data_IF_913792925759
#
_entry.id   IF_913792925759
#
_cell.length_a   1.000
_cell.length_b   1.000
_cell.length_c   1.000
_cell.angle_alpha   90.00
_cell.angle_beta   90.00
_cell.angle_gamma   90.00
#
_symmetry.space_group_name_H-M   'P 1'
#
loop_
_entity.id
_entity.type
_entity.pdbx_description
1 polymer ?
#
# COMPACT_ATOMS: atom_id res chain seq x y z
N UNK A 1 8.40 48.42 -46.07
CA UNK A 1 7.45 47.95 -45.62
C UNK A 1 7.19 46.45 -45.10
N UNK A 2 8.59 46.02 -46.07
CA UNK A 2 8.68 44.56 -46.16
C UNK A 2 9.14 43.94 -44.64
N UNK A 3 9.71 44.37 -44.27
CA UNK A 3 10.28 44.04 -43.04
C UNK A 3 9.49 44.16 -41.77
N UNK A 4 9.08 45.22 -41.62
CA UNK A 4 7.90 45.95 -40.68
C UNK A 4 6.61 44.79 -40.85
N UNK A 5 6.07 44.17 -41.91
CA UNK A 5 5.14 43.23 -41.92
C UNK A 5 5.73 41.62 -41.59
N UNK A 6 7.06 41.32 -41.72
CA UNK A 6 7.63 40.62 -41.51
C UNK A 6 7.95 40.38 -39.87
N UNK A 7 8.40 41.78 -39.05
CA UNK A 7 8.11 41.71 -37.64
C UNK A 7 7.17 41.38 -36.44
N UNK A 8 5.88 41.92 -37.62
CA UNK A 8 4.57 41.72 -37.44
C UNK A 8 3.91 40.83 -37.09
N UNK A 9 4.17 39.80 -37.82
CA UNK A 9 4.11 38.55 -38.24
C UNK A 9 4.76 37.19 -37.44
N UNK A 10 5.78 37.62 -36.92
CA UNK A 10 6.87 37.07 -36.14
C UNK A 10 6.49 37.15 -35.18
N UNK A 11 5.71 38.26 -34.47
CA UNK A 11 4.96 38.68 -33.30
C UNK A 11 4.58 38.00 -32.98
N UNK A 12 3.21 38.38 -33.97
CA UNK A 12 1.83 37.43 -33.79
C UNK A 12 2.07 35.98 -33.88
N UNK A 13 2.89 35.32 -34.44
CA UNK A 13 3.27 33.86 -34.23
C UNK A 13 3.50 33.26 -33.03
N UNK A 14 4.65 34.21 -32.39
CA UNK A 14 5.00 34.10 -31.14
C UNK A 14 4.38 34.40 -29.91
N UNK A 15 2.96 35.13 -30.26
CA UNK A 15 2.00 35.28 -28.87
C UNK A 15 0.82 33.67 -29.45
N UNK A 16 0.54 33.11 -30.31
CA UNK A 16 -0.05 32.03 -30.46
C UNK A 16 0.63 30.87 -30.42
N UNK A 17 1.78 30.84 -29.84
CA UNK A 17 2.58 29.78 -29.29
C UNK A 17 2.34 29.02 -28.06
N UNK A 18 1.88 29.66 -26.76
CA UNK A 18 1.84 29.42 -25.37
C UNK A 18 0.17 28.54 -25.80
N UNK A 19 -0.79 28.71 -27.08
CA UNK A 19 -1.96 27.68 -27.24
C UNK A 19 -1.59 26.52 -27.39
N UNK A 20 -0.24 26.16 -28.21
CA UNK A 20 -0.11 24.95 -28.26
C UNK A 20 0.38 24.26 -27.30
N UNK A 21 1.43 24.59 -26.36
CA UNK A 21 1.38 24.09 -25.00
C UNK A 21 0.06 24.22 -23.78
N UNK A 22 -0.53 24.44 -23.93
CA UNK A 22 -2.22 24.62 -22.95
C UNK A 22 -2.77 23.58 -23.05
N UNK A 23 -3.02 22.91 -24.47
CA UNK A 23 -3.62 21.80 -24.70
C UNK A 23 -3.12 20.44 -24.36
N UNK A 24 -1.99 20.34 -23.42
CA UNK A 24 -1.87 19.46 -23.05
C UNK A 24 -2.60 19.44 -21.61
N UNK A 25 -3.40 18.50 -21.35
CA UNK A 25 -4.19 18.16 -19.81
C UNK A 25 -3.12 17.28 -19.01
N UNK A 26 -2.37 18.02 -18.00
CA UNK A 26 -1.56 17.65 -17.49
C UNK A 26 -1.66 16.53 -16.88
N UNK A 27 -0.90 15.37 -17.32
CA UNK A 27 -0.91 14.04 -16.63
C UNK A 27 -0.01 13.66 -15.78
N UNK A 28 0.89 14.54 -15.19
CA UNK A 28 1.82 14.53 -14.47
C UNK A 28 1.71 14.90 -13.12
N UNK A 29 2.30 14.57 -12.42
CA UNK A 29 2.44 15.19 -10.72
C UNK A 29 3.27 16.29 -10.80
N UNK A 30 3.24 17.14 -9.73
CA UNK A 30 4.03 18.43 -9.68
C UNK A 30 5.38 18.39 -9.50
N UNK A 31 5.83 16.69 -9.15
CA UNK A 31 7.07 16.54 -9.20
C UNK A 31 7.70 15.52 -10.59
N UNK A 32 6.58 15.85 -11.57
CA UNK A 32 6.84 15.10 -13.07
C UNK A 32 6.40 13.84 -13.33
N UNK A 33 6.04 13.11 -12.20
CA UNK A 33 5.84 11.58 -12.22
C UNK A 33 4.91 11.66 -12.36
N UNK A 34 3.99 10.14 -13.22
CA UNK A 34 2.70 9.84 -13.63
C UNK A 34 2.27 8.47 -13.04
N UNK A 35 3.08 8.35 -12.27
CA UNK A 35 2.77 7.00 -11.39
C UNK A 35 2.95 7.28 -9.61
N UNK A 36 1.68 6.74 -8.63
CA UNK A 36 2.10 6.77 -7.47
C UNK A 36 1.61 5.62 -6.90
N UNK A 37 3.07 5.37 -6.14
CA UNK A 37 3.08 3.76 -5.20
C UNK A 37 3.42 4.14 -3.80
N UNK A 38 2.45 3.47 -3.12
CA UNK A 38 2.54 3.57 -1.95
C UNK A 38 2.32 2.37 -1.05
N UNK A 39 3.59 1.65 0.03
CA UNK A 39 3.54 0.30 0.30
C UNK A 39 2.53 0.18 1.79
N UNK A 40 1.94 -0.06 2.49
CA UNK A 40 1.78 -0.51 3.61
C UNK A 40 2.47 -1.83 4.46
N UNK A 41 3.14 -1.11 5.36
CA UNK A 41 3.56 -2.43 6.11
C UNK A 41 2.99 -2.02 8.10
N UNK A 42 2.17 -2.63 7.81
CA UNK A 42 2.26 -2.55 9.58
C UNK A 42 1.45 -3.54 9.84
N UNK A 43 1.64 -3.82 11.56
CA UNK A 43 1.30 -5.67 11.81
C UNK A 43 -0.10 -5.14 12.58
N UNK A 44 -1.14 -5.78 12.69
CA UNK A 44 -2.43 -5.80 13.36
C UNK A 44 -3.46 -4.93 12.52
N UNK A 45 -4.70 -4.84 13.11
CA UNK A 45 -5.99 -3.78 12.27
C UNK A 45 -5.58 -2.41 11.51
N UNK A 46 -5.62 -2.08 11.00
CA UNK A 46 -5.44 -0.57 10.30
C UNK A 46 -6.16 -0.15 9.23
N UNK A 47 -5.87 0.85 9.25
CA UNK A 47 -6.58 1.57 7.55
C UNK A 47 -5.20 1.77 6.81
N UNK A 48 -5.01 1.47 5.55
CA UNK A 48 -4.59 1.71 4.40
C UNK A 48 -4.49 3.28 4.06
N UNK A 49 -5.21 4.04 4.57
CA UNK A 49 -5.13 5.24 4.29
C UNK A 49 -6.14 6.10 3.30
N UNK A 50 -6.05 6.88 2.92
CA UNK A 50 -6.87 7.61 1.72
C UNK A 50 -5.96 8.48 0.29
N UNK A 51 -6.14 7.88 -0.37
CA UNK A 51 -5.65 8.13 -2.08
C UNK A 51 -6.35 9.24 -2.34
N UNK A 52 -5.79 10.43 -2.75
CA UNK A 52 -6.23 11.48 -3.14
C UNK A 52 -6.07 11.77 -4.71
N UNK A 53 -6.85 12.16 -5.65
CA UNK A 53 -6.77 12.18 -6.75
C UNK A 53 -6.70 14.06 -7.43
N UNK A 54 -5.66 14.48 -7.90
CA UNK A 54 -5.75 15.56 -8.38
C UNK A 54 -7.01 16.10 -9.15
N UNK A 55 -7.16 17.25 -9.50
CA UNK A 55 -8.66 17.26 -10.32
C UNK A 55 -7.90 17.53 -11.61
N UNK A 56 -8.43 16.98 -12.84
CA UNK A 56 -8.07 16.61 -14.07
C UNK A 56 -7.76 15.11 -14.35
N UNK A 57 -7.21 14.50 -13.09
CA UNK A 57 -6.62 13.45 -13.60
C UNK A 57 -7.15 12.35 -14.17
N UNK A 58 -7.22 11.25 -15.37
CA UNK A 58 -7.97 10.27 -15.49
C UNK A 58 -6.95 8.80 -14.71
N UNK A 59 -7.86 8.20 -13.82
CA UNK A 59 -7.34 6.89 -13.88
C UNK A 59 -7.88 5.92 -14.60
N UNK A 60 -7.04 5.17 -15.19
CA UNK A 60 -7.14 4.36 -16.18
C UNK A 60 -6.95 2.57 -15.57
N UNK A 61 -6.28 2.93 -14.64
CA UNK A 61 -6.50 1.46 -13.88
C UNK A 61 -5.66 1.91 -12.39
N UNK A 62 -6.30 0.88 -11.76
CA UNK A 62 -5.30 1.14 -9.91
C UNK A 62 -5.08 -0.46 -9.80
N UNK A 63 -4.02 -0.66 -9.36
CA UNK A 63 -3.63 -2.21 -8.86
C UNK A 63 -3.36 -2.34 -7.15
N UNK A 64 -3.56 -3.32 -6.71
CA UNK A 64 -3.81 -3.15 -4.89
C UNK A 64 -2.98 -4.90 -5.15
N UNK A 65 -1.89 -4.92 -4.11
CA UNK A 65 -1.18 -6.35 -4.14
C UNK A 65 -1.30 -6.41 -2.23
N UNK A 66 -2.69 -7.30 -1.90
CA UNK A 66 -2.47 -7.63 -0.40
C UNK A 66 -1.46 -8.93 -0.17
N UNK A 67 -0.69 -9.06 0.74
CA UNK A 67 0.27 -10.02 1.21
C UNK A 67 -0.42 -10.35 2.54
N UNK A 68 -1.10 -11.11 2.83
CA UNK A 68 -1.64 -11.94 4.52
C UNK A 68 -0.26 -12.65 5.22
N UNK A 69 0.63 -11.59 5.70
CA UNK A 69 1.16 -12.56 6.72
C UNK A 69 0.91 -13.30 7.99
N UNK A 70 0.65 -13.90 8.65
CA UNK A 70 0.12 -14.30 9.98
C UNK A 70 0.86 -13.01 11.12
N UNK A 71 0.35 -12.61 11.54
CA UNK A 71 0.34 -11.71 12.53
C UNK A 71 1.45 -11.66 13.52
N UNK A 72 1.54 -12.91 14.12
CA UNK A 72 2.13 -13.67 15.21
C UNK A 72 2.14 -15.15 15.22
N UNK A 73 3.52 -15.69 15.19
CA UNK A 73 3.56 -17.43 14.75
C UNK A 73 4.11 -17.75 16.50
N UNK A 74 3.53 -18.52 16.90
CA UNK A 74 3.80 -18.76 18.38
C UNK A 74 4.20 -20.14 18.20
N UNK A 75 5.17 -20.35 18.13
CA UNK A 75 5.72 -21.80 18.48
C UNK A 75 6.02 -22.50 20.11
N UNK A 76 5.44 -23.21 20.13
CA UNK A 76 5.31 -24.11 21.33
C UNK A 76 6.16 -25.09 21.13
N UNK A 77 7.16 -24.77 22.62
CA UNK A 77 8.27 -26.14 22.40
C UNK A 77 7.49 -27.27 23.48
N UNK A 78 7.49 -28.17 23.41
CA UNK A 78 7.16 -29.46 23.78
C UNK A 78 8.62 -30.14 24.45
N UNK A 79 9.48 -30.27 25.75
CA UNK A 79 10.59 -30.75 26.08
C UNK A 79 10.09 -31.95 27.39
N UNK A 80 9.32 -31.42 28.19
CA UNK A 80 9.22 -32.34 29.05
C UNK A 80 8.41 -33.28 29.16
N UNK A 81 8.14 -34.39 30.27
CA UNK A 81 7.37 -34.96 30.03
C UNK A 81 6.18 -34.45 30.46
N UNK A 82 6.18 -33.47 31.45
CA UNK A 82 4.43 -32.93 32.01
C UNK A 82 3.97 -31.88 30.89
N UNK A 83 4.56 -31.75 29.84
CA UNK A 83 4.04 -31.27 28.35
C UNK A 83 2.79 -32.54 27.84
N UNK A 84 3.25 -33.50 27.95
CA UNK A 84 2.62 -35.10 27.48
C UNK A 84 1.71 -35.15 28.39
N UNK A 85 1.21 -34.78 29.57
CA UNK A 85 0.23 -35.32 30.38
C UNK A 85 1.57 -36.18 31.56
N UNK A 86 2.77 -35.83 31.91
CA UNK A 86 3.76 -36.53 33.01
C UNK A 86 3.67 -38.22 32.88
N UNK A 87 3.76 -38.74 34.04
CA UNK A 87 4.02 -40.14 34.46
C UNK A 87 2.20 -41.03 34.02
N UNK A 88 1.72 -41.57 33.18
CA UNK A 88 0.72 -42.20 33.44
C UNK A 88 0.19 -43.14 34.62
N UNK A 89 -0.68 -42.48 35.14
CA UNK A 89 -1.52 -42.70 36.04
C UNK A 89 -2.69 -43.48 36.16
N UNK A 90 -2.84 -43.98 34.57
CA UNK A 90 -4.61 -44.52 34.23
C UNK A 90 -5.80 -43.57 34.37
N UNK A 91 -5.70 -42.62 35.64
CA UNK A 91 -6.62 -41.42 35.75
C UNK A 91 -5.97 -40.30 35.80
N UNK A 92 -6.49 -38.99 34.65
CA UNK A 92 -6.09 -37.98 34.35
C UNK A 92 -6.94 -37.30 35.38
N UNK A 93 -6.26 -36.56 37.12
CA UNK A 93 -6.92 -35.63 37.93
C UNK A 93 -6.16 -34.53 37.88
N UNK A 94 -6.03 -33.55 38.08
CA UNK A 94 -5.62 -31.99 38.29
C UNK A 94 -5.16 -31.32 36.99
N UNK A 95 -4.17 -29.86 37.10
CA UNK A 95 -3.96 -29.19 36.29
C UNK A 95 -3.88 -29.59 35.10
N UNK A 96 -4.16 -28.94 33.46
CA UNK A 96 -3.78 -29.56 32.12
C UNK A 96 -2.73 -29.42 31.84
N UNK A 97 -1.95 -30.59 30.84
CA UNK A 97 -0.23 -30.43 30.72
C UNK A 97 -0.20 -29.11 30.53
N UNK A 98 0.79 -28.56 30.79
CA UNK A 98 1.46 -27.19 30.31
C UNK A 98 1.94 -27.02 28.53
N UNK A 99 1.87 -26.20 27.81
CA UNK A 99 0.86 -24.46 28.54
C UNK A 99 -0.58 -24.49 28.72
N UNK A 100 -1.30 -25.63 28.58
CA UNK A 100 -2.89 -25.18 28.48
C UNK A 100 -3.58 -25.12 29.95
N UNK A 101 -4.01 -23.97 29.74
CA UNK A 101 -4.69 -23.43 31.26
C UNK A 101 -6.14 -23.69 31.49
N UNK A 102 -6.26 -24.38 30.52
CA UNK A 102 -7.82 -25.35 31.01
C UNK A 102 -8.12 -26.11 30.05
N UNK A 103 -8.59 -27.63 30.56
CA UNK A 103 -8.79 -28.66 30.10
C UNK A 103 -9.93 -29.30 30.79
N UNK A 104 -10.79 -29.79 29.87
CA UNK A 104 -12.34 -30.73 30.12
C UNK A 104 -12.33 -31.88 29.47
N UNK A 105 -12.80 -33.10 30.17
CA UNK A 105 -13.05 -33.98 29.33
C UNK A 105 -14.35 -34.21 28.23
#
# INVERSE_FOLDING_TARGET
MRKALFLTLLFLVSLATPLVGAATTETQFKDGTTSYTHTFNSAGEGSAGLITLPYGAEVTGARFNLVGEASQTTYTNFTTNNHFGGEGSGSWSGSPPSPYTSGSR
#
